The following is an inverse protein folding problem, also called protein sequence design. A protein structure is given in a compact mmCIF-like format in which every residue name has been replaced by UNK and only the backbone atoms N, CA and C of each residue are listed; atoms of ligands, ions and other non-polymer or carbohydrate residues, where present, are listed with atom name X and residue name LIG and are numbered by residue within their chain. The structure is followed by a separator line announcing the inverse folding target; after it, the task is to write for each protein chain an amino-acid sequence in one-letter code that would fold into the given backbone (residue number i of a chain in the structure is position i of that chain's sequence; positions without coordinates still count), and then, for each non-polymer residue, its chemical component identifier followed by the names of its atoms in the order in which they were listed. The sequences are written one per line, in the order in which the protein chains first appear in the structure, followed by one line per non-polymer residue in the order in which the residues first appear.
data_IF_481219498811
#
_entry.id   IF_481219498811
#
_cell.length_a   1.000
_cell.length_b   1.000
_cell.length_c   1.000
_cell.angle_alpha   90.00
_cell.angle_beta   90.00
_cell.angle_gamma   90.00
#
_symmetry.space_group_name_H-M   'P 1'
#
loop_
_entity.id
_entity.type
_entity.pdbx_description
1 polymer ?
#
# COMPACT_ATOMS: atom_id res chain seq x y z
N UNK A 1 2.51 29.06 82.65
CA UNK A 1 3.07 28.46 81.72
C UNK A 1 2.47 28.28 81.13
N UNK A 2 3.07 28.69 79.54
CA UNK A 2 1.76 28.51 78.26
C UNK A 2 2.42 27.98 77.62
N UNK A 3 2.11 26.33 77.10
CA UNK A 3 2.52 25.18 76.16
C UNK A 3 2.65 26.15 74.61
N UNK A 4 3.48 26.66 73.93
CA UNK A 4 3.28 26.71 72.53
C UNK A 4 2.61 25.29 71.65
N UNK A 5 1.57 25.44 70.58
CA UNK A 5 1.60 24.68 70.21
C UNK A 5 2.54 24.71 69.11
N UNK A 6 3.27 23.42 68.52
CA UNK A 6 3.82 23.53 67.29
C UNK A 6 2.84 23.11 66.23
N UNK A 7 2.37 24.23 65.32
CA UNK A 7 2.11 23.61 64.06
C UNK A 7 2.53 22.64 63.54
N UNK A 8 2.21 21.87 62.69
CA UNK A 8 2.64 21.04 62.44
C UNK A 8 2.69 21.46 60.55
N UNK A 9 3.27 22.11 59.50
CA UNK A 9 4.06 22.76 58.60
C UNK A 9 3.69 21.12 57.57
N UNK A 10 2.35 21.19 57.13
CA UNK A 10 2.24 19.75 55.86
C UNK A 10 2.95 20.55 54.93
N UNK A 11 4.15 19.64 54.55
CA UNK A 11 5.05 19.52 53.72
C UNK A 11 4.37 19.96 52.11
N UNK A 12 3.96 20.88 51.51
CA UNK A 12 3.96 21.78 50.19
C UNK A 12 4.61 21.01 48.97
N UNK A 13 4.21 19.69 48.74
CA UNK A 13 4.66 18.79 47.20
C UNK A 13 5.03 19.87 46.23
N UNK A 14 6.32 19.91 46.04
CA UNK A 14 7.00 20.79 44.56
C UNK A 14 6.29 20.41 43.46
N UNK A 15 5.41 21.71 43.10
CA UNK A 15 4.30 20.92 42.32
C UNK A 15 4.98 21.28 40.82
N UNK A 16 5.92 21.82 40.81
CA UNK A 16 6.96 22.22 39.77
C UNK A 16 8.11 21.08 39.01
N UNK A 17 8.35 20.60 39.78
CA UNK A 17 9.08 19.20 39.61
C UNK A 17 8.12 17.84 38.64
N UNK A 18 7.09 18.10 39.30
CA UNK A 18 5.88 17.14 38.74
C UNK A 18 5.73 17.85 36.90
N UNK A 19 5.06 19.00 37.15
CA UNK A 19 4.81 20.19 35.85
C UNK A 19 5.53 20.00 34.77
N UNK A 20 7.31 19.56 35.65
CA UNK A 20 7.76 19.22 34.59
C UNK A 20 8.56 18.22 33.81
N UNK A 21 8.14 17.02 34.46
CA UNK A 21 8.18 15.61 34.10
C UNK A 21 7.16 15.41 32.94
N UNK A 22 5.81 15.96 33.36
CA UNK A 22 4.94 15.67 32.81
C UNK A 22 4.57 16.83 31.36
N UNK A 23 5.19 17.58 31.13
CA UNK A 23 5.37 18.46 30.47
C UNK A 23 6.92 17.66 29.45
N UNK A 24 7.48 17.19 29.96
CA UNK A 24 8.75 15.89 28.82
C UNK A 24 8.11 15.10 28.66
N UNK A 25 7.00 14.53 29.65
CA UNK A 25 6.33 13.32 28.54
C UNK A 25 5.39 13.58 27.78
N UNK A 26 4.64 14.95 27.91
CA UNK A 26 4.15 15.50 26.30
C UNK A 26 4.40 15.68 25.63
N UNK A 27 6.11 16.05 25.18
CA UNK A 27 6.42 16.54 24.60
C UNK A 27 7.04 15.13 23.89
N UNK A 28 7.74 14.27 24.32
CA UNK A 28 8.06 12.87 23.91
C UNK A 28 7.13 11.91 23.22
N UNK A 29 5.52 12.49 23.53
CA UNK A 29 4.58 11.39 22.65
C UNK A 29 4.37 12.31 22.21
N UNK A 30 4.52 13.44 22.16
CA UNK A 30 3.73 14.68 20.34
C UNK A 30 5.22 14.27 19.54
N UNK A 31 6.20 13.78 20.25
CA UNK A 31 7.50 13.48 18.96
C UNK A 31 7.56 12.22 18.33
N UNK A 32 7.19 10.99 19.77
CA UNK A 32 6.85 9.50 19.26
C UNK A 32 5.69 9.66 18.39
N UNK A 33 4.76 10.56 18.36
CA UNK A 33 3.05 9.99 17.70
C UNK A 33 3.31 10.98 16.51
N UNK A 34 4.46 11.75 15.90
CA UNK A 34 4.73 11.72 14.96
C UNK A 34 5.27 10.82 14.28
N UNK A 35 4.61 9.66 14.20
CA UNK A 35 5.53 8.65 13.46
C UNK A 35 4.26 8.99 11.59
N UNK A 36 5.44 8.82 10.65
CA UNK A 36 4.83 9.20 9.51
C UNK A 36 3.81 8.57 8.96
N UNK A 37 2.77 8.15 8.82
CA UNK A 37 2.03 7.38 8.43
C UNK A 37 2.11 6.95 6.95
N UNK A 38 2.87 5.75 7.49
CA UNK A 38 3.59 4.69 6.34
C UNK A 38 2.68 5.08 5.11
N UNK A 39 3.38 5.19 4.29
CA UNK A 39 2.93 5.24 2.85
C UNK A 39 2.29 3.69 2.25
N UNK A 40 1.55 2.75 3.23
CA UNK A 40 1.16 1.72 2.32
C UNK A 40 0.53 1.89 1.40
N UNK A 41 0.89 0.88 0.80
CA UNK A 41 0.30 0.67 -0.82
C UNK A 41 -1.44 0.09 0.08
N UNK A 42 -2.23 0.55 -0.35
CA UNK A 42 -3.50 0.87 -0.38
C UNK A 42 -3.93 -0.72 -1.41
N UNK A 43 -3.68 -1.80 -0.84
CA UNK A 43 -4.63 -2.88 -1.77
C UNK A 43 -5.51 -3.60 -1.22
N UNK A 44 -6.82 -3.29 -1.83
CA UNK A 44 -7.90 -3.70 -2.14
C UNK A 44 -7.70 -5.55 -2.03
N UNK A 45 -8.08 -5.79 -0.82
CA UNK A 45 -7.68 -7.29 -0.68
C UNK A 45 -9.38 -7.98 -1.26
N UNK A 46 -9.39 -9.25 -2.11
CA UNK A 46 -10.63 -9.93 -2.57
C UNK A 46 -11.23 -10.25 -1.43
N UNK A 47 -12.18 -10.13 -1.10
CA UNK A 47 -13.66 -10.51 0.15
C UNK A 47 -13.15 -12.30 0.04
N UNK A 48 -12.74 -12.39 1.17
CA UNK A 48 -12.43 -13.84 1.34
C UNK A 48 -13.75 -14.24 1.81
N UNK A 49 -14.38 -14.55 0.98
CA UNK A 49 -15.62 -15.47 0.42
C UNK A 49 -15.08 -17.48 0.93
N UNK A 50 -15.42 -17.77 2.26
CA UNK A 50 -15.30 -19.09 2.51
C UNK A 50 -16.42 -19.65 1.68
N UNK A 51 -16.30 -20.71 1.40
CA UNK A 51 -17.18 -20.99 0.58
C UNK A 51 -17.79 -20.56 -0.86
N UNK A 52 -17.23 -20.60 -2.10
CA UNK A 52 -17.71 -21.23 -2.88
C UNK A 52 -16.63 -21.27 -3.92
N UNK A 53 -16.00 -22.69 -4.45
CA UNK A 53 -15.89 -23.08 -5.73
C UNK A 53 -16.61 -22.73 -6.53
N UNK A 54 -17.25 -21.59 -6.91
CA UNK A 54 -17.72 -21.20 -7.70
C UNK A 54 -16.14 -20.67 -8.72
N UNK A 55 -16.23 -21.93 -9.67
CA UNK A 55 -15.00 -21.03 -10.87
C UNK A 55 -15.86 -20.06 -11.19
N UNK A 56 -15.76 -18.83 -10.48
CA UNK A 56 -16.00 -17.71 -11.65
C UNK A 56 -15.43 -17.64 -12.75
N UNK A 57 -15.95 -18.16 -14.21
CA UNK A 57 -15.35 -17.92 -15.39
C UNK A 57 -15.03 -16.81 -15.45
N UNK A 58 -13.54 -16.19 -15.03
CA UNK A 58 -13.00 -15.13 -15.42
C UNK A 58 -12.62 -15.47 -16.31
N UNK A 59 -13.20 -13.77 -17.27
CA UNK A 59 -12.92 -14.15 -18.60
C UNK A 59 -11.54 -13.91 -18.74
N UNK A 60 -10.82 -14.79 -19.70
CA UNK A 60 -9.09 -14.86 -19.44
C UNK A 60 -9.17 -13.66 -20.47
N UNK A 61 -9.36 -13.11 -21.04
CA UNK A 61 -9.19 -11.58 -21.49
C UNK A 61 -9.24 -10.36 -20.75
N UNK A 62 -9.96 -10.39 -18.99
CA UNK A 62 -9.38 -9.75 -18.41
C UNK A 62 -8.20 -9.94 -17.97
N UNK A 63 -7.49 -10.98 -17.56
CA UNK A 63 -6.08 -11.37 -16.36
C UNK A 63 -5.23 -11.28 -17.53
N UNK A 64 -4.32 -10.73 -17.01
CA UNK A 64 -2.87 -10.50 -17.35
C UNK A 64 -2.29 -10.96 -15.88
N UNK A 65 -1.18 -12.42 -16.69
CA UNK A 65 -0.40 -13.17 -15.98
C UNK A 65 0.74 -12.32 -15.59
N UNK A 66 1.37 -11.88 -14.42
CA UNK A 66 2.87 -11.37 -14.41
C UNK A 66 3.46 -12.53 -13.72
N UNK A 67 4.80 -12.58 -13.97
CA UNK A 67 5.23 -14.17 -13.27
C UNK A 67 6.84 -13.24 -12.67
N UNK A 68 7.49 -13.85 -11.45
CA UNK A 68 8.86 -13.35 -11.36
C UNK A 68 9.31 -14.81 -10.38
N UNK A 69 10.05 -15.36 -11.43
CA UNK A 69 11.15 -16.41 -10.99
C UNK A 69 11.99 -16.38 -9.92
N UNK A 70 12.64 -17.69 -9.78
CA UNK A 70 13.77 -17.80 -8.98
C UNK A 70 15.10 -16.81 -9.35
N UNK A 71 15.10 -16.84 -10.27
CA UNK A 71 16.44 -16.13 -10.99
C UNK A 71 15.92 -14.92 -11.69
N UNK A 72 15.21 -14.09 -10.98
CA UNK A 72 14.66 -12.66 -11.02
C UNK A 72 13.73 -12.79 -12.56
N UNK A 73 14.04 -13.33 -13.43
CA UNK A 73 13.15 -13.08 -15.03
C UNK A 73 11.65 -13.25 -14.47
N UNK A 74 11.30 -11.49 -15.41
CA UNK A 74 10.27 -11.00 -15.23
C UNK A 74 9.50 -11.66 -16.52
N UNK A 75 8.08 -12.49 -16.55
CA UNK A 75 7.54 -13.03 -17.32
C UNK A 75 5.87 -12.01 -17.43
N UNK A 76 5.24 -12.25 -18.33
CA UNK A 76 3.68 -11.93 -18.88
C UNK A 76 3.66 -12.54 -19.66
N UNK A 77 2.19 -13.02 -19.40
CA UNK A 77 1.79 -14.48 -20.20
C UNK A 77 2.80 -15.42 -20.89
N UNK A 78 3.67 -15.75 -19.10
CA UNK A 78 4.78 -16.39 -20.32
C UNK A 78 5.82 -16.06 -21.24
N UNK A 79 5.79 -14.94 -21.37
CA UNK A 79 7.10 -14.22 -22.36
C UNK A 79 7.75 -13.57 -21.28
N UNK A 80 8.71 -13.74 -21.10
CA UNK A 80 10.14 -12.54 -20.61
C UNK A 80 10.09 -11.31 -21.36
N UNK A 81 10.11 -10.38 -20.54
CA UNK A 81 10.07 -8.60 -20.37
C UNK A 81 10.81 -8.04 -19.63
N UNK A 82 11.06 -7.36 -20.15
CA UNK A 82 11.29 -5.89 -19.22
C UNK A 82 10.19 -5.32 -18.60
N UNK A 83 11.24 -4.50 -17.58
CA UNK A 83 10.87 -3.49 -16.51
C UNK A 83 9.64 -2.74 -17.09
N UNK A 84 10.17 -1.76 -18.43
CA UNK A 84 9.35 -0.96 -19.37
C UNK A 84 8.80 -1.52 -20.43
N UNK A 85 8.86 -3.02 -20.58
CA UNK A 85 7.91 -3.50 -21.58
C UNK A 85 6.70 -3.85 -20.64
N UNK A 86 7.24 -4.41 -19.33
CA UNK A 86 5.48 -4.85 -18.33
C UNK A 86 4.91 -3.39 -18.58
N UNK A 87 5.39 -2.19 -17.77
CA UNK A 87 4.44 -1.13 -17.22
C UNK A 87 3.87 -0.78 -19.21
N UNK A 88 4.15 -1.14 -19.79
CA UNK A 88 3.59 -0.63 -21.33
C UNK A 88 2.37 -1.69 -21.57
N UNK A 89 2.75 -2.86 -21.39
CA UNK A 89 1.40 -3.73 -21.75
C UNK A 89 0.31 -3.45 -20.38
N UNK A 90 0.92 -3.58 -19.16
CA UNK A 90 0.15 -3.68 -17.67
C UNK A 90 -0.76 -2.00 -18.07
N UNK A 91 -0.51 -1.22 -18.65
CA UNK A 91 -1.03 0.26 -19.17
C UNK A 91 -1.79 -0.09 -20.42
N UNK A 92 -1.93 -0.83 -21.46
CA UNK A 92 -2.65 -1.15 -22.46
C UNK A 92 -3.49 -2.30 -22.32
N UNK A 93 -3.05 -3.12 -20.99
CA UNK A 93 -4.20 -3.73 -20.77
C UNK A 93 -5.42 -3.33 -19.80
N UNK A 94 -4.76 -2.43 -18.47
CA UNK A 94 -5.95 -1.60 -18.29
C UNK A 94 -6.57 -0.35 -19.02
N UNK A 95 -6.36 0.12 -20.31
CA UNK A 95 -6.97 0.81 -20.49
C UNK A 95 -7.60 0.36 -21.56
N UNK A 96 -7.64 -1.28 -21.72
CA UNK A 96 -8.50 -1.99 -23.06
C UNK A 96 -9.66 -2.31 -21.77
N UNK A 97 -9.51 -2.77 -20.81
CA UNK A 97 -10.39 -3.20 -20.07
C UNK A 97 -11.47 -2.60 -18.91
N UNK A 98 -10.35 -1.23 -18.35
CA UNK A 98 -11.23 -0.76 -17.60
C UNK A 98 -10.86 -1.02 -15.86
N UNK A 99 -12.04 -1.36 -15.55
CA UNK A 99 -12.40 -1.50 -14.24
C UNK A 99 -12.72 -2.88 -14.24
N UNK A 100 -12.71 -3.83 -14.75
CA UNK A 100 -12.88 -5.02 -14.61
C UNK A 100 -11.23 -6.13 -15.17
N UNK A 101 -10.34 -5.46 -15.36
CA UNK A 101 -8.68 -5.51 -15.08
C UNK A 101 -8.55 -6.84 -14.09
N UNK A 102 -7.72 -7.36 -13.82
CA UNK A 102 -7.16 -8.30 -12.81
C UNK A 102 -5.88 -8.29 -13.05
N UNK A 103 -4.75 -8.10 -12.82
CA UNK A 103 -3.38 -8.53 -12.49
C UNK A 103 -3.17 -9.68 -11.42
N UNK A 104 -3.02 -10.75 -11.87
CA UNK A 104 -2.05 -11.81 -11.10
C UNK A 104 -0.44 -12.06 -11.52
N UNK A 105 -0.66 -11.68 -10.15
CA UNK A 105 1.11 -11.62 -9.57
C UNK A 105 1.54 -13.42 -9.16
N UNK A 106 2.30 -13.80 -10.27
CA UNK A 106 2.76 -15.06 -9.27
C UNK A 106 4.59 -14.98 -9.40
N UNK A 107 4.42 -14.87 -7.50
CA UNK A 107 5.83 -14.84 -7.38
C UNK A 107 6.75 -16.06 -6.29
N UNK A 108 7.48 -16.37 -7.13
CA UNK A 108 8.91 -17.19 -6.46
C UNK A 108 8.82 -16.91 -5.19
N UNK A 109 8.99 -17.78 -4.36
CA UNK A 109 9.06 -17.56 -3.16
C UNK A 109 11.30 -17.58 -2.70
N UNK A 110 11.72 -17.38 -4.15
CA UNK A 110 13.29 -17.95 -3.87
C UNK A 110 13.56 -16.30 -4.61
N UNK A 111 12.28 -15.84 -5.07
CA UNK A 111 12.92 -14.22 -6.10
C UNK A 111 13.47 -13.38 -5.31
N UNK A 112 14.22 -12.59 -5.58
CA UNK A 112 15.09 -11.35 -4.95
C UNK A 112 14.11 -10.39 -4.43
N UNK A 113 14.45 -9.67 -3.01
CA UNK A 113 13.57 -8.71 -2.96
C UNK A 113 13.69 -7.34 -3.58
N UNK A 114 14.91 -7.29 -4.08
CA UNK A 114 14.67 -6.10 -5.12
C UNK A 114 14.43 -6.44 -6.41
N UNK A 115 13.98 -7.33 -6.95
CA UNK A 115 13.53 -7.43 -8.43
C UNK A 115 12.01 -7.47 -8.07
N UNK A 116 11.62 -7.99 -6.91
CA UNK A 116 10.26 -7.68 -6.38
C UNK A 116 9.42 -6.64 -6.05
N UNK A 117 10.83 -5.79 -5.89
CA UNK A 117 10.20 -3.93 -5.34
C UNK A 117 9.95 -3.23 -6.27
N UNK A 118 11.25 -3.96 -7.33
CA UNK A 118 11.21 -3.18 -8.77
C UNK A 118 9.89 -3.60 -9.15
N UNK A 119 9.11 -4.49 -9.66
CA UNK A 119 8.32 -5.23 -9.82
C UNK A 119 6.85 -4.43 -9.65
N UNK A 120 7.18 -4.19 -8.41
CA UNK A 120 5.68 -3.58 -7.56
C UNK A 120 5.86 -2.23 -7.70
N UNK A 121 6.63 -1.37 -7.74
CA UNK A 121 7.11 -0.04 -8.28
C UNK A 121 6.46 0.45 -9.81
N UNK A 122 6.84 -0.92 -10.81
CA UNK A 122 6.39 -0.86 -11.97
C UNK A 122 5.00 -1.04 -12.22
N UNK A 123 4.36 -1.54 -11.20
CA UNK A 123 2.97 -1.63 -11.29
C UNK A 123 2.51 -0.14 -10.97
N UNK A 124 2.83 0.29 -9.67
CA UNK A 124 2.47 1.32 -8.95
C UNK A 124 2.83 2.66 -10.09
N UNK A 125 3.43 2.52 -10.76
CA UNK A 125 3.85 3.71 -11.83
C UNK A 125 3.13 3.64 -13.32
N UNK A 126 2.38 2.87 -13.44
CA UNK A 126 1.30 2.22 -14.64
C UNK A 126 0.24 2.86 -14.49
N UNK A 127 -0.08 2.39 -13.09
CA UNK A 127 -1.25 3.09 -12.10
C UNK A 127 -1.62 4.97 -11.95
N UNK A 128 -0.66 5.13 -11.68
CA UNK A 128 -0.56 6.74 -11.07
C UNK A 128 -0.23 7.29 -12.45
N UNK A 129 0.42 6.80 -13.70
CA UNK A 129 -0.13 7.26 -14.93
C UNK A 129 -1.02 7.65 -15.57
N UNK A 130 -2.09 6.19 -15.54
CA UNK A 130 -3.13 5.73 -16.18
C UNK A 130 -3.70 7.22 -15.23
N UNK A 131 -4.20 7.23 -13.84
CA UNK A 131 -4.77 8.12 -13.33
C UNK A 131 -4.85 9.24 -13.39
N UNK A 132 -2.82 9.56 -13.63
CA UNK A 132 -2.95 11.15 -13.69
C UNK A 132 -3.21 11.77 -15.25
N UNK A 133 -3.11 10.97 -16.58
CA UNK A 133 -4.22 11.17 -17.42
C UNK A 133 -5.48 11.34 -17.41
N UNK A 134 -6.04 10.69 -16.51
CA UNK A 134 -7.43 10.46 -16.46
C UNK A 134 -8.13 11.83 -15.92
N UNK A 135 -7.41 12.10 -14.74
CA UNK A 135 -7.32 13.69 -13.92
C UNK A 135 -7.15 14.67 -14.90
N UNK A 136 -6.07 14.69 -15.80
CA UNK A 136 -5.37 16.02 -16.39
C UNK A 136 -6.51 15.83 -17.64
N UNK A 137 -7.01 14.73 -17.95
CA UNK A 137 -8.83 14.90 -18.60
C UNK A 137 -9.77 15.55 -18.42
N UNK A 138 -9.91 14.75 -17.43
CA UNK A 138 -11.47 15.01 -16.54
C UNK A 138 -11.45 16.76 -15.81
N UNK A 139 -10.34 16.74 -15.35
CA UNK A 139 -10.21 17.80 -14.20
C UNK A 139 -9.58 19.06 -14.24
N UNK A 140 -8.58 18.89 -15.25
CA UNK A 140 -7.63 19.94 -16.35
C UNK A 140 -6.44 19.87 -15.13
N UNK A 141 -6.53 18.86 -14.05
CA UNK A 141 -5.14 19.21 -13.22
C UNK A 141 -4.52 17.76 -12.78
N UNK A 142 -3.35 17.47 -12.42
CA UNK A 142 -2.70 16.27 -12.23
C UNK A 142 -3.62 15.70 -10.75
N UNK A 143 -3.12 13.97 -10.79
CA UNK A 143 -3.91 13.24 -9.61
C UNK A 143 -3.31 14.06 -8.69
N UNK A 144 -2.00 14.46 -8.57
CA UNK A 144 -1.74 14.55 -7.16
C UNK A 144 -2.69 15.66 -6.52
N UNK A 145 -3.32 17.34 -7.23
CA UNK A 145 -3.87 18.02 -7.31
C UNK A 145 -5.14 18.00 -6.84
N UNK A 146 -6.08 16.44 -7.29
CA UNK A 146 -6.78 16.00 -7.10
C UNK A 146 -7.30 16.26 -5.26
N UNK A 147 -8.79 17.14 -5.35
CA UNK A 147 -9.46 16.85 -4.25
C UNK A 147 -10.02 15.44 -3.57
N UNK A 148 -10.63 15.58 -2.73
CA UNK A 148 -10.96 13.89 -2.17
C UNK A 148 -11.90 13.31 -2.85
N UNK A 149 -12.83 14.36 -3.07
CA UNK A 149 -14.14 13.33 -4.45
C UNK A 149 -13.38 12.86 -5.21
N UNK A 150 -12.50 13.95 -6.09
CA UNK A 150 -11.90 13.50 -7.31
C UNK A 150 -11.16 12.11 -7.91
N UNK A 151 -10.46 12.23 -6.30
CA UNK A 151 -9.17 10.93 -5.99
C UNK A 151 -10.02 9.62 -6.48
N UNK A 152 -11.25 9.86 -5.59
CA UNK A 152 -12.12 8.57 -5.33
C UNK A 152 -12.50 8.39 -6.55
N UNK A 153 -13.06 9.13 -7.61
CA UNK A 153 -13.76 8.96 -8.65
C UNK A 153 -12.64 7.97 -9.76
N UNK A 154 -11.52 8.84 -10.06
CA UNK A 154 -10.69 8.44 -10.63
C UNK A 154 -9.81 7.03 -10.20
N UNK A 155 -9.75 6.92 -8.71
CA UNK A 155 -9.90 5.37 -8.12
C UNK A 155 -10.41 4.66 -8.73
N UNK A 156 -12.32 4.48 -8.57
CA UNK A 156 -12.97 3.98 -9.58
C UNK A 156 -12.78 3.40 -10.58
N UNK A 157 -12.91 4.73 -11.26
CA UNK A 157 -12.23 4.72 -12.69
C UNK A 157 -11.16 3.45 -13.42
N UNK A 158 -9.77 3.45 -12.67
CA UNK A 158 -9.11 2.57 -12.37
C UNK A 158 -8.45 2.25 -10.93
N UNK A 159 -9.16 0.54 -10.79
CA UNK A 159 -9.00 0.27 -9.61
C UNK A 159 -7.80 -0.67 -9.36
N UNK A 160 -6.86 -0.41 -8.43
CA UNK A 160 -5.93 -1.46 -8.21
C UNK A 160 -6.43 -2.85 -8.04
N UNK A 161 -6.83 -3.56 -9.02
CA UNK A 161 -7.37 -5.20 -8.82
C UNK A 161 -5.86 -5.85 -9.00
N UNK A 162 -5.33 -5.88 -8.01
CA UNK A 162 -3.61 -6.55 -8.07
C UNK A 162 -4.25 -8.02 -7.47
N UNK A 163 -4.25 -9.88 -7.65
CA UNK A 163 -3.99 -10.44 -6.81
C UNK A 163 -2.65 -11.70 -6.83
N UNK A 164 -2.09 -11.30 -5.78
CA UNK A 164 -0.21 -12.38 -5.32
C UNK A 164 -0.81 -13.40 -4.75
N UNK A 165 -0.03 -14.17 -5.62
CA UNK A 165 0.05 -15.35 -5.33
C UNK A 165 1.79 -15.96 -5.24
N UNK A 166 2.43 -16.34 -3.94
CA UNK A 166 3.73 -16.70 -3.74
C UNK A 166 3.36 -18.35 -4.26
N UNK A 167 4.14 -18.90 -5.48
CA UNK A 167 4.48 -20.31 -5.67
C UNK A 167 5.93 -20.73 -4.76
N UNK A 168 5.35 -21.80 -4.27
CA UNK A 168 6.62 -22.96 -3.99
C UNK A 168 6.73 -23.92 -5.18
N UNK A 169 7.72 -24.01 -5.91
CA UNK A 169 8.78 -24.23 -6.78
C UNK A 169 9.16 -25.50 -6.02
N UNK A 170 7.82 -26.78 -6.39
CA UNK A 170 8.00 -28.50 -5.77
C UNK A 170 9.28 -28.37 -6.31
N UNK A 171 10.52 -28.66 -5.84
CA UNK A 171 11.04 -30.05 -6.76
C UNK A 171 10.90 -30.50 -7.07
N UNK A 172 10.20 -31.06 -8.76
CA UNK A 172 10.52 -32.26 -8.66
C UNK A 172 11.66 -33.01 -9.10
N UNK A 173 12.05 -34.14 -7.87
CA UNK A 173 13.00 -34.68 -7.90
C UNK A 173 13.38 -35.62 -9.70
#
# INVERSE_FOLDING_TARGET
MFRRHRRNEIPTLNTTSTADISFMLLIFFLVTSSMDTDKGLRRQLPPLTEDTQQMMDVNREHLLTIGLDAQDCLTVDSQTVTLSQLQQQVEQHIRRIHDEHILSLNISRKANYDAYFQLQNTLVAAYNQLRNEYATKKYGHPFRECSYIEREDVAQYYPQRISETVIEEDHAE
#
